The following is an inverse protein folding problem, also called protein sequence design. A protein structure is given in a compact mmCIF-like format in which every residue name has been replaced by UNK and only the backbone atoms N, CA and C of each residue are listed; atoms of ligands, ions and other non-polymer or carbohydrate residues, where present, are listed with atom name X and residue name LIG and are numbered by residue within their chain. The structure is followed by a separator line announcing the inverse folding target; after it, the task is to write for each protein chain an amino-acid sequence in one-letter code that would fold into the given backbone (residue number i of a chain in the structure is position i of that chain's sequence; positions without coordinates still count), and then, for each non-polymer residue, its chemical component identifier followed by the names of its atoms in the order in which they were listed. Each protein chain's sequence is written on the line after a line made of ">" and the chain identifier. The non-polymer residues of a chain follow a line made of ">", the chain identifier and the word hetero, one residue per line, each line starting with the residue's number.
data_IF_675826927156
#
_entry.id   IF_675826927156
#
_cell.length_a   1.000
_cell.length_b   1.000
_cell.length_c   1.000
_cell.angle_alpha   90.00
_cell.angle_beta   90.00
_cell.angle_gamma   90.00
#
_symmetry.space_group_name_H-M   'P 1'
#
loop_
_entity.id
_entity.type
_entity.pdbx_description
1 polymer ?
#
# COMPACT_ATOMS: atom_id res chain seq x y z
N UNK A 1 -18.98 0.59 -1.36
CA UNK A 1 -20.16 0.68 -0.80
C UNK A 1 -21.03 -0.11 -2.31
N UNK A 2 -21.08 0.64 -3.44
CA UNK A 2 -21.29 0.13 -4.77
C UNK A 2 -21.08 -1.44 -4.54
N UNK A 3 -19.59 -1.73 -5.18
CA UNK A 3 -19.62 -3.31 -5.23
C UNK A 3 -20.48 -4.65 -4.27
N UNK A 4 -20.17 -3.92 -3.07
CA UNK A 4 -20.80 -5.18 -2.24
C UNK A 4 -22.62 -5.32 -2.47
N UNK A 5 -22.92 -3.88 -2.66
CA UNK A 5 -24.26 -3.82 -2.92
C UNK A 5 -24.62 -5.01 -4.12
N UNK A 6 -24.00 -4.64 -5.04
CA UNK A 6 -24.41 -5.58 -6.42
C UNK A 6 -23.66 -6.92 -6.63
N UNK A 7 -23.50 -7.10 -5.32
CA UNK A 7 -22.98 -8.50 -5.19
C UNK A 7 -21.77 -9.02 -5.91
N UNK A 8 -20.74 -7.88 -6.16
CA UNK A 8 -19.39 -8.38 -7.02
C UNK A 8 -18.50 -8.49 -5.86
N UNK A 9 -18.35 -8.96 -5.24
CA UNK A 9 -17.54 -9.88 -4.34
C UNK A 9 -15.96 -10.64 -4.15
N UNK A 10 -15.83 -10.29 -5.61
CA UNK A 10 -14.86 -10.85 -6.05
C UNK A 10 -14.56 -11.89 -6.85
N UNK A 11 -13.22 -13.01 -7.03
CA UNK A 11 -13.53 -14.46 -7.73
C UNK A 11 -14.40 -15.16 -7.62
N UNK A 12 -14.91 -14.99 -6.25
CA UNK A 12 -15.85 -16.24 -5.51
C UNK A 12 -17.44 -15.80 -6.01
N UNK A 13 -17.66 -14.80 -6.70
CA UNK A 13 -18.80 -14.42 -7.08
C UNK A 13 -18.53 -13.73 -8.67
N UNK A 14 -17.51 -14.61 -9.48
CA UNK A 14 -17.01 -14.25 -11.27
C UNK A 14 -17.21 -12.69 -11.09
N UNK A 15 -17.17 -12.00 -10.34
CA UNK A 15 -16.99 -10.04 -10.41
C UNK A 15 -16.35 -9.63 -9.37
N UNK A 16 -15.68 -8.77 -9.39
CA UNK A 16 -15.53 -7.70 -8.14
C UNK A 16 -14.93 -6.36 -8.88
N UNK A 17 -13.52 -6.00 -8.63
CA UNK A 17 -12.55 -4.91 -9.34
C UNK A 17 -12.70 -5.32 -10.48
N UNK A 18 -12.55 -6.83 -10.70
CA UNK A 18 -12.23 -7.57 -12.52
C UNK A 18 -13.80 -8.33 -12.42
N UNK A 19 -13.79 -8.41 -13.93
CA UNK A 19 -14.64 -9.71 -14.15
C UNK A 19 -13.54 -11.06 -14.19
N UNK A 20 -13.87 -12.25 -13.58
CA UNK A 20 -13.05 -13.22 -13.79
C UNK A 20 -13.69 -14.48 -14.74
N UNK A 21 -12.48 -15.84 -14.48
CA UNK A 21 -13.29 -16.82 -15.84
C UNK A 21 -14.08 -17.87 -14.24
N UNK A 22 -14.48 -18.38 -14.61
CA UNK A 22 -15.63 -19.39 -13.87
C UNK A 22 -14.64 -20.82 -13.73
N UNK A 23 -13.98 -21.25 -14.18
CA UNK A 23 -13.41 -22.19 -14.80
C UNK A 23 -11.97 -22.14 -13.98
N UNK A 24 -11.12 -21.03 -13.96
CA UNK A 24 -9.36 -21.27 -13.54
C UNK A 24 -9.14 -20.08 -12.96
N UNK A 25 -7.93 -19.96 -11.56
CA UNK A 25 -7.65 -19.03 -11.32
C UNK A 25 -6.78 -18.38 -12.52
N UNK A 26 -7.16 -16.82 -12.93
CA UNK A 26 -6.26 -16.04 -13.92
C UNK A 26 -5.89 -14.90 -13.28
N UNK A 27 -4.77 -14.42 -13.60
CA UNK A 27 -4.49 -12.95 -13.34
C UNK A 27 -4.90 -12.30 -14.36
N UNK A 28 -5.70 -11.13 -14.32
CA UNK A 28 -5.99 -10.26 -15.23
C UNK A 28 -4.65 -9.92 -15.76
N UNK A 29 -4.91 -9.41 -17.13
CA UNK A 29 -4.29 -8.96 -17.65
C UNK A 29 -4.42 -7.25 -17.20
N UNK A 30 -3.57 -6.27 -16.88
CA UNK A 30 -3.12 -5.43 -16.82
C UNK A 30 -2.39 -4.42 -17.77
N UNK A 31 -2.97 -3.76 -18.42
CA UNK A 31 -2.11 -2.74 -19.24
C UNK A 31 -1.06 -2.12 -19.17
N UNK A 32 0.02 -1.82 -19.47
CA UNK A 32 1.48 -1.09 -19.14
C UNK A 32 0.45 0.76 -18.98
N UNK A 33 -0.28 1.23 -19.87
CA UNK A 33 -0.80 2.58 -19.59
C UNK A 33 -1.80 2.77 -18.55
N UNK A 34 -2.57 1.74 -17.92
CA UNK A 34 -3.17 2.08 -17.15
C UNK A 34 -1.86 2.59 -15.50
N UNK A 35 -0.87 1.54 -15.79
CA UNK A 35 0.31 1.49 -14.41
C UNK A 35 0.61 3.05 -14.95
N UNK A 36 0.73 3.34 -15.47
CA UNK A 36 1.53 5.21 -15.82
C UNK A 36 0.71 6.25 -15.31
N UNK A 37 -1.44 5.76 -14.77
CA UNK A 37 -1.65 6.76 -14.25
C UNK A 37 -1.85 6.67 -12.71
N UNK A 38 -1.07 5.44 -12.20
CA UNK A 38 -0.84 5.25 -10.62
C UNK A 38 0.60 5.89 -10.18
N UNK A 39 0.74 6.71 -9.64
CA UNK A 39 2.63 6.68 -9.03
C UNK A 39 2.15 5.88 -7.97
N UNK A 40 2.99 5.20 -8.07
CA UNK A 40 3.77 3.61 -6.88
C UNK A 40 4.01 4.58 -5.50
N UNK A 41 4.61 6.15 -5.23
CA UNK A 41 4.83 6.71 -4.55
C UNK A 41 3.66 6.69 -3.41
N UNK A 42 2.34 7.26 -3.51
CA UNK A 42 0.81 7.64 -3.17
C UNK A 42 0.68 5.75 -2.53
N UNK A 43 0.94 4.67 -2.70
CA UNK A 43 1.04 3.00 -2.52
C UNK A 43 1.92 3.18 -1.16
N UNK A 44 3.23 3.30 -1.42
CA UNK A 44 4.14 3.07 -0.55
C UNK A 44 4.27 3.91 0.25
N UNK A 45 3.77 5.20 0.29
CA UNK A 45 3.56 6.47 1.17
C UNK A 45 2.69 5.75 2.36
N UNK A 46 1.34 5.14 1.81
CA UNK A 46 0.59 4.92 2.69
C UNK A 46 0.80 4.12 3.25
N UNK A 47 1.77 2.21 2.77
CA UNK A 47 2.14 1.71 3.36
C UNK A 47 3.04 1.65 4.73
N UNK A 48 4.15 2.17 4.47
CA UNK A 48 5.12 2.86 5.26
C UNK A 48 4.80 3.57 6.56
N UNK A 49 3.65 4.46 6.03
CA UNK A 49 3.11 5.54 7.24
C UNK A 49 2.85 4.82 8.31
N UNK A 50 1.62 3.37 7.87
CA UNK A 50 0.69 2.58 8.99
C UNK A 50 2.21 1.50 9.79
N UNK A 51 3.07 1.29 8.78
CA UNK A 51 4.34 0.68 9.07
C UNK A 51 5.18 1.18 10.43
N UNK A 52 5.64 2.25 9.94
CA UNK A 52 6.32 3.50 11.04
C UNK A 52 5.30 3.59 11.84
N UNK A 53 3.84 3.95 12.13
CA UNK A 53 2.77 3.69 12.88
C UNK A 53 2.98 2.78 14.27
N UNK A 54 3.10 1.48 13.87
CA UNK A 54 3.21 0.50 14.47
C UNK A 54 4.54 0.19 15.61
N UNK A 55 5.70 1.01 14.79
CA UNK A 55 6.40 0.88 15.84
C UNK A 55 6.61 2.06 16.47
N UNK A 56 6.01 3.05 16.47
CA UNK A 56 5.98 4.51 17.08
C UNK A 56 5.00 4.10 18.36
N UNK A 57 4.04 2.53 18.07
CA UNK A 57 3.08 2.62 19.05
C UNK A 57 3.51 1.43 19.63
N UNK A 58 4.97 0.55 19.56
CA UNK A 58 5.70 -0.41 20.19
C UNK A 58 4.32 -1.67 20.19
N UNK A 59 3.83 -1.74 19.02
CA UNK A 59 3.10 -2.91 18.85
C UNK A 59 4.24 -3.93 17.83
N UNK A 60 5.03 -3.42 17.30
CA UNK A 60 6.09 -4.67 16.70
C UNK A 60 7.36 -3.55 16.28
N UNK A 61 8.32 -4.08 15.97
CA UNK A 61 9.95 -3.62 15.67
C UNK A 61 9.86 -3.79 13.84
N UNK A 62 10.81 -3.01 13.60
CA UNK A 62 11.28 -2.85 11.72
C UNK A 62 11.06 -4.56 11.06
N UNK A 63 12.00 -5.04 12.13
CA UNK A 63 12.47 -6.08 11.82
C UNK A 63 11.05 -7.62 11.56
N UNK A 64 10.68 -7.32 12.60
CA UNK A 64 9.51 -7.81 12.30
C UNK A 64 8.25 -7.75 11.33
N UNK A 65 8.32 -6.37 11.23
CA UNK A 65 7.21 -5.66 9.86
C UNK A 65 8.07 -6.38 8.78
N UNK A 66 9.37 -6.13 8.56
CA UNK A 66 9.25 -6.14 7.35
C UNK A 66 9.53 -8.10 6.85
N UNK A 67 9.72 -9.37 7.92
CA UNK A 67 9.65 -10.53 8.09
C UNK A 67 8.27 -10.63 7.51
N UNK A 68 7.17 -9.90 8.37
CA UNK A 68 5.61 -10.00 8.31
C UNK A 68 5.11 -9.81 6.64
N UNK A 69 5.57 -8.45 6.28
CA UNK A 69 5.46 -8.65 5.04
C UNK A 69 6.19 -8.89 3.84
N UNK A 70 7.50 -9.61 4.03
CA UNK A 70 7.72 -10.59 3.14
C UNK A 70 7.34 -12.10 2.97
N UNK A 71 6.63 -12.92 4.61
CA UNK A 71 6.08 -14.10 3.99
C UNK A 71 4.44 -13.78 3.93
N UNK A 72 4.09 -12.56 4.81
CA UNK A 72 2.28 -12.12 4.18
C UNK A 72 2.30 -11.83 3.47
N UNK A 73 2.91 -10.61 2.45
CA UNK A 73 2.25 -9.78 1.35
C UNK A 73 3.31 -10.37 0.35
N UNK A 74 4.17 -11.06 0.82
CA UNK A 74 5.20 -11.81 -0.86
C UNK A 74 5.91 -10.39 -1.21
N UNK A 75 6.50 -9.85 -0.17
CA UNK A 75 7.19 -8.55 -0.52
C UNK A 75 8.73 -9.11 -1.03
N UNK A 76 8.95 -8.90 -1.93
CA UNK A 76 10.83 -9.32 -2.62
C UNK A 76 11.44 -8.43 -2.43
N UNK A 77 11.48 -6.94 -1.83
CA UNK A 77 12.14 -6.30 -1.35
C UNK A 77 11.54 -5.42 0.12
N UNK A 78 12.64 -5.78 1.18
CA UNK A 78 12.02 -4.85 1.89
C UNK A 78 11.34 -3.24 2.28
N UNK A 79 10.27 -3.08 2.75
CA UNK A 79 9.71 -1.73 2.90
C UNK A 79 10.56 -0.58 3.08
N UNK A 80 11.09 -0.53 4.00
CA UNK A 80 12.10 0.45 4.44
C UNK A 80 13.41 0.48 3.13
N UNK A 81 13.47 -0.35 2.86
CA UNK A 81 15.12 -0.32 1.95
C UNK A 81 14.31 -0.02 0.47
N UNK A 82 12.95 0.03 0.08
CA UNK A 82 12.10 0.35 -0.80
C UNK A 82 12.16 1.85 -0.68
N UNK A 83 12.11 2.37 0.24
CA UNK A 83 11.42 3.86 1.11
C UNK A 83 12.73 4.67 0.90
N UNK A 84 13.85 3.96 1.15
CA UNK A 84 14.95 4.63 0.56
C UNK A 84 15.52 4.83 -0.16
N UNK A 85 15.19 4.23 -1.36
CA UNK A 85 15.22 4.30 -2.72
C UNK A 85 14.61 5.34 -3.71
N UNK A 86 13.49 5.54 -3.00
CA UNK A 86 12.08 6.09 -3.44
C UNK A 86 13.10 7.65 -3.02
N UNK A 87 13.39 7.60 -2.11
CA UNK A 87 13.64 9.01 -0.88
C UNK A 87 12.95 8.97 0.39
N UNK A 88 13.23 9.04 1.20
CA UNK A 88 12.22 9.15 2.41
C UNK A 88 11.74 10.84 2.00
N UNK A 89 12.06 11.75 1.82
CA UNK A 89 11.99 13.19 1.92
C UNK A 89 10.58 13.05 0.83
N UNK A 90 10.59 12.53 -0.36
CA UNK A 90 9.96 12.51 -0.61
C UNK A 90 8.64 11.60 -0.56
N UNK A 91 8.81 10.76 0.06
CA UNK A 91 7.26 9.90 0.89
C UNK A 91 6.82 10.99 1.75
N UNK A 92 7.74 11.54 2.19
CA UNK A 92 7.26 12.37 4.09
C UNK A 92 6.51 13.24 3.05
N UNK A 93 6.88 13.94 1.76
CA UNK A 93 6.24 14.94 1.12
C UNK A 93 5.02 14.92 0.33
N UNK A 94 4.80 13.36 0.07
CA UNK A 94 3.37 12.74 -0.45
C UNK A 94 2.32 13.02 0.63
N UNK A 95 3.00 12.19 2.03
CA UNK A 95 2.06 12.32 3.00
C UNK A 95 1.24 13.40 3.31
N UNK A 96 2.37 14.49 3.63
CA UNK A 96 2.13 15.46 3.64
C UNK A 96 1.28 16.37 2.96
N UNK A 97 0.74 16.18 1.04
CA UNK A 97 -0.26 16.71 0.41
C UNK A 97 -1.52 15.50 0.39
N UNK A 98 -1.15 14.28 0.87
CA UNK A 98 -2.24 13.37 1.05
C UNK A 98 -3.12 13.60 2.28
N UNK A 99 -2.52 14.17 2.98
CA UNK A 99 -3.24 14.96 4.54
C UNK A 99 -4.18 16.44 4.50
N UNK A 100 -3.06 16.75 3.61
CA UNK A 100 -4.07 18.43 3.02
C UNK A 100 -5.27 18.22 2.65
N UNK A 101 -5.04 17.20 1.56
CA UNK A 101 -6.27 16.95 0.61
C UNK A 101 -7.76 16.22 1.51
N UNK A 102 -7.36 14.86 1.88
CA UNK A 102 -7.74 13.92 2.64
C UNK A 102 -8.16 13.65 4.19
N UNK A 103 -7.15 14.80 4.84
CA UNK A 103 -7.37 14.54 6.02
C UNK A 103 -6.17 14.06 6.61
N UNK A 104 -5.92 14.05 8.46
CA UNK A 104 -4.98 13.56 9.31
C UNK A 104 -4.80 12.46 9.65
N UNK A 105 -5.34 11.46 8.95
CA UNK A 105 -5.12 9.87 8.35
C UNK A 105 -3.77 10.22 7.93
N UNK A 106 -3.30 10.70 6.74
CA UNK A 106 -2.31 10.74 6.10
C UNK A 106 -1.10 11.17 6.68
N UNK A 107 -1.20 11.94 7.52
CA UNK A 107 0.04 13.02 8.18
C UNK A 107 1.34 11.94 8.44
N UNK A 108 2.35 11.88 8.08
CA UNK A 108 3.37 11.55 8.55
C UNK A 108 3.75 11.34 10.10
N UNK A 109 4.19 10.04 10.00
CA UNK A 109 4.42 9.68 11.59
C UNK A 109 5.68 9.90 12.28
N UNK A 110 5.78 10.22 13.13
CA UNK A 110 7.06 11.29 13.67
C UNK A 110 8.42 10.07 13.31
N UNK A 111 8.08 8.72 13.68
CA UNK A 111 9.55 7.93 12.84
C UNK A 111 10.12 8.48 10.99
N UNK A 112 9.03 8.50 10.55
CA UNK A 112 9.59 8.75 9.39
C UNK A 112 10.06 10.02 9.31
N UNK A 113 9.61 11.18 10.40
CA UNK A 113 10.15 12.45 10.08
C UNK A 113 11.64 12.64 10.71
N UNK A 114 11.92 11.48 11.19
CA UNK A 114 13.68 11.32 12.35
C UNK A 114 14.37 10.88 11.03
N UNK A 115 13.84 10.05 10.31
CA UNK A 115 14.72 9.53 9.12
C UNK A 115 14.94 9.92 7.98
N UNK A 116 14.61 11.57 7.54
CA UNK A 116 14.60 12.26 6.75
C UNK A 116 16.19 13.36 6.56
#
# INVERSE_FOLDING_TARGET
>A
EQLFNEKKLGQKSGEGFYKYSDDKYERIPLSEELAQKCDPVQIIANILNNAAWLVTNNASDIDEIEKAANLGLGLKKPLFDTAKEIGMQKIVEELKKLSNKHGTFYEPDPLLLSMC
#
